data_IF_364314241556
#
_entry.id   IF_364314241556
#
_cell.length_a   1.000
_cell.length_b   1.000
_cell.length_c   1.000
_cell.angle_alpha   90.00
_cell.angle_beta   90.00
_cell.angle_gamma   90.00
#
_symmetry.space_group_name_H-M   'P 1'
#
loop_
_entity.id
_entity.type
_entity.pdbx_description
1 polymer ?
#
# COMPACT_ATOMS: atom_id res chain seq x y z
N UNK A 1 -24.17 25.17 -9.40
CA UNK A 1 -23.57 23.81 -9.49
C UNK A 1 -22.05 23.70 -9.38
N UNK A 2 -21.77 23.94 -8.43
CA UNK A 2 -20.27 24.11 -8.31
C UNK A 2 -19.27 23.53 -7.15
N UNK A 3 -20.14 23.42 -6.01
CA UNK A 3 -19.81 22.61 -4.73
C UNK A 3 -19.30 21.27 -4.77
N UNK A 4 -19.34 20.49 -5.64
CA UNK A 4 -19.15 19.10 -5.48
C UNK A 4 -18.10 18.31 -6.68
N UNK A 5 -17.58 19.48 -7.61
CA UNK A 5 -16.14 19.65 -8.20
C UNK A 5 -15.03 19.42 -7.15
N UNK A 6 -15.09 20.72 -6.19
CA UNK A 6 -13.74 21.21 -5.41
C UNK A 6 -13.90 19.73 -4.46
N UNK A 7 -14.76 19.25 -4.06
CA UNK A 7 -15.00 17.89 -3.08
C UNK A 7 -14.10 17.42 -3.48
N UNK A 8 -14.74 16.53 -4.77
CA UNK A 8 -14.22 15.48 -5.20
C UNK A 8 -12.46 15.30 -5.71
N UNK A 9 -12.12 16.19 -6.18
CA UNK A 9 -10.41 16.25 -6.32
C UNK A 9 -10.03 16.39 -5.33
N UNK A 10 -10.44 16.97 -4.06
CA UNK A 10 -9.80 16.63 -2.94
C UNK A 10 -10.15 15.60 -2.38
N UNK A 11 -10.20 15.07 -2.39
CA UNK A 11 -10.34 13.30 -1.66
C UNK A 11 -9.68 12.48 -3.27
N UNK A 12 -9.84 13.12 -4.20
CA UNK A 12 -8.38 11.94 -4.98
C UNK A 12 -7.16 12.27 -4.76
N UNK A 13 -7.15 13.73 -4.34
CA UNK A 13 -5.44 14.00 -4.07
C UNK A 13 -5.51 13.58 -2.71
N UNK A 14 -6.26 13.26 -1.89
CA UNK A 14 -5.74 13.06 -0.55
C UNK A 14 -5.26 10.81 -0.90
N UNK A 15 -6.33 10.53 -1.75
CA UNK A 15 -6.11 8.88 -2.02
C UNK A 15 -5.13 8.52 -2.72
N UNK A 16 -4.42 9.58 -3.29
CA UNK A 16 -3.27 9.68 -4.50
C UNK A 16 -2.35 9.68 -3.13
N UNK A 17 -2.31 10.60 -2.36
CA UNK A 17 -1.20 10.81 -1.73
C UNK A 17 -0.82 9.67 -0.48
N UNK A 18 -2.11 8.86 -0.06
CA UNK A 18 -2.54 8.29 0.69
C UNK A 18 -1.76 7.12 0.18
N UNK A 19 -1.81 6.63 -1.34
CA UNK A 19 -1.56 5.48 -2.27
C UNK A 19 0.09 5.59 -1.86
N UNK A 20 0.88 6.65 -2.61
CA UNK A 20 2.11 6.90 -2.12
C UNK A 20 2.93 6.86 -1.06
N UNK A 21 2.51 7.13 0.02
CA UNK A 21 2.54 6.59 1.33
C UNK A 21 2.76 4.78 1.85
N UNK A 22 1.54 4.51 1.72
CA UNK A 22 1.75 3.34 1.36
C UNK A 22 2.58 2.56 0.32
N UNK A 23 2.76 2.46 -0.56
CA UNK A 23 3.83 2.33 -1.77
C UNK A 23 5.39 2.32 -0.70
N UNK A 24 5.88 3.54 -0.33
CA UNK A 24 6.87 4.09 -0.25
C UNK A 24 6.98 3.23 1.47
N UNK A 25 6.18 3.19 2.54
CA UNK A 25 6.61 2.29 3.61
C UNK A 25 6.36 1.04 3.26
N UNK A 26 5.76 0.38 2.46
CA UNK A 26 6.00 -1.25 2.05
C UNK A 26 7.12 -1.16 1.21
N UNK A 27 7.55 -0.66 0.06
CA UNK A 27 9.53 -0.60 0.19
C UNK A 27 10.23 -0.60 1.00
N UNK A 28 10.17 0.68 1.87
CA UNK A 28 10.74 0.78 2.93
C UNK A 28 11.40 -0.66 4.16
N UNK A 29 9.51 -0.91 4.41
CA UNK A 29 9.41 -2.61 5.21
C UNK A 29 10.27 -3.72 4.48
N UNK A 30 10.35 -4.19 3.12
CA UNK A 30 10.54 -4.98 2.26
C UNK A 30 12.51 -5.02 2.41
N UNK A 31 12.61 -3.69 1.95
CA UNK A 31 14.14 -3.36 2.78
C UNK A 31 14.84 -3.92 3.84
N UNK A 32 13.79 -3.19 4.73
CA UNK A 32 14.35 -3.61 5.99
C UNK A 32 14.48 -4.96 6.66
N UNK A 33 13.45 -5.59 5.64
CA UNK A 33 13.42 -7.53 5.72
C UNK A 33 14.82 -7.86 5.39
N UNK A 34 15.41 -7.24 3.84
CA UNK A 34 15.64 -7.51 2.61
C UNK A 34 15.08 -8.73 2.12
N UNK A 35 13.98 -8.72 1.79
CA UNK A 35 13.43 -9.64 1.21
C UNK A 35 12.86 -8.96 -0.49
N UNK A 36 13.00 -9.30 -1.27
CA UNK A 36 12.35 -9.10 -2.75
C UNK A 36 11.06 -9.46 -3.02
N UNK A 37 10.19 -8.49 -3.86
CA UNK A 37 8.92 -8.60 -4.58
C UNK A 37 8.63 -10.43 -4.69
N UNK A 38 9.49 -11.21 -5.02
CA UNK A 38 8.94 -12.67 -4.98
C UNK A 38 8.75 -13.57 -3.83
N UNK A 39 9.72 -12.87 -3.06
CA UNK A 39 9.63 -13.51 -1.65
C UNK A 39 7.87 -12.87 -1.22
N UNK A 40 8.15 -11.67 -1.29
CA UNK A 40 6.63 -11.33 -0.98
C UNK A 40 5.54 -12.27 -1.07
N UNK A 41 5.85 -12.06 -2.26
CA UNK A 41 4.59 -12.98 -3.11
C UNK A 41 4.66 -14.39 -2.81
N UNK A 42 5.66 -15.22 -2.58
CA UNK A 42 5.74 -16.66 -1.69
C UNK A 42 4.92 -16.41 -0.83
N UNK A 43 5.15 -15.35 0.20
CA UNK A 43 4.95 -15.62 1.76
C UNK A 43 3.63 -14.91 1.70
N UNK A 44 3.38 -14.16 1.23
CA UNK A 44 1.70 -13.69 1.80
C UNK A 44 0.41 -14.14 1.09
N UNK A 45 1.08 -15.03 -0.16
CA UNK A 45 0.21 -15.63 -1.51
C UNK A 45 -0.16 -14.68 -2.25
N UNK A 46 -0.40 -13.47 -2.51
CA UNK A 46 -0.66 -12.35 -2.93
C UNK A 46 -0.07 -12.52 -4.37
N UNK A 47 -0.79 -12.22 -5.49
CA UNK A 47 -0.22 -12.31 -6.68
C UNK A 47 0.84 -11.31 -6.76
N UNK A 48 1.74 -11.63 -7.88
CA UNK A 48 2.73 -10.99 -8.36
C UNK A 48 2.33 -9.44 -8.83
N UNK A 49 1.45 -9.36 -9.90
CA UNK A 49 0.69 -8.48 -10.17
C UNK A 49 0.24 -7.41 -9.45
N UNK A 50 -0.45 -8.01 -8.58
CA UNK A 50 -1.09 -7.35 -7.45
C UNK A 50 -0.05 -6.98 -6.06
N UNK A 51 0.60 -7.23 -5.73
CA UNK A 51 2.03 -6.46 -5.23
C UNK A 51 2.49 -5.67 -6.18
N UNK A 52 3.01 -5.91 -7.84
CA UNK A 52 3.31 -4.83 -8.51
C UNK A 52 2.70 -3.50 -8.20
N UNK A 53 1.33 -3.44 -7.96
CA UNK A 53 0.25 -2.28 -8.29
C UNK A 53 0.64 -1.95 -6.65
N UNK A 54 0.75 -2.52 -5.75
CA UNK A 54 0.90 -1.55 -4.55
C UNK A 54 2.00 -1.64 -4.48
N UNK A 55 3.13 -1.52 -4.78
CA UNK A 55 4.59 -1.17 -4.98
C UNK A 55 4.60 0.33 -5.86
N UNK A 56 3.54 0.29 -6.86
CA UNK A 56 3.35 1.38 -7.90
C UNK A 56 2.44 2.46 -7.58
N UNK A 57 2.20 2.40 -5.93
CA UNK A 57 0.85 3.31 -5.62
C UNK A 57 -0.34 3.49 -6.63
N UNK A 58 -0.35 2.40 -7.35
CA UNK A 58 -1.78 2.54 -8.57
C UNK A 58 -3.42 2.16 -7.62
N UNK A 59 -3.17 1.21 -6.50
CA UNK A 59 -4.53 0.52 -5.57
C UNK A 59 -3.78 0.74 -4.10
N UNK A 60 -4.58 0.30 -3.26
CA UNK A 60 -4.39 0.07 -2.21
C UNK A 60 -5.22 -0.97 -1.58
N UNK A 61 -4.16 -1.76 -0.69
CA UNK A 61 -4.83 -3.38 -0.39
C UNK A 61 -6.10 -3.14 0.09
N UNK A 62 -6.89 -3.96 -0.05
CA UNK A 62 -7.95 -4.32 0.73
C UNK A 62 -7.46 -5.36 2.31
N UNK A 63 -8.55 -5.17 3.43
CA UNK A 63 -7.74 -5.46 4.95
C UNK A 63 -6.99 -6.76 4.71
N UNK A 64 -7.74 -7.99 3.91
CA UNK A 64 -7.17 -9.28 4.02
C UNK A 64 -5.80 -9.42 3.63
N UNK A 65 -5.29 -8.71 2.55
CA UNK A 65 -3.78 -8.45 2.28
C UNK A 65 -3.04 -7.66 2.79
N UNK A 66 -3.72 -6.37 3.68
CA UNK A 66 -2.92 -5.63 4.10
C UNK A 66 -2.51 -6.28 5.54
N UNK A 67 -3.25 -7.03 6.17
CA UNK A 67 -2.76 -8.31 7.25
C UNK A 67 -1.85 -9.09 7.39
N UNK A 68 -2.10 -9.88 5.56
CA UNK A 68 -1.01 -10.58 5.16
C UNK A 68 0.61 -9.58 5.09
N UNK A 69 0.56 -8.72 4.47
CA UNK A 69 1.72 -7.73 4.52
C UNK A 69 2.16 -7.48 5.92
N UNK A 70 1.51 -7.13 6.94
CA UNK A 70 1.77 -6.80 8.35
C UNK A 70 2.34 -7.57 8.64
N UNK A 71 1.84 -9.18 9.20
CA UNK A 71 2.66 -9.98 9.59
C UNK A 71 3.58 -10.64 9.02
N UNK A 72 3.74 -10.94 7.75
CA UNK A 72 5.05 -11.43 7.03
C UNK A 72 5.94 -10.03 7.55
N UNK A 73 5.52 -8.46 7.40
CA UNK A 73 6.35 -7.45 7.66
C UNK A 73 7.03 -7.29 8.78
N UNK A 74 6.11 -7.98 9.96
CA UNK A 74 6.45 -7.54 11.17
C UNK A 74 5.90 -6.45 11.13
N UNK A 75 5.12 -5.38 10.95
CA UNK A 75 4.90 -3.95 10.59
C UNK A 75 3.18 -3.73 11.10
N UNK A 76 3.23 -2.59 11.82
CA UNK A 76 1.81 -2.04 12.26
C UNK A 76 0.79 -1.67 11.10
N UNK A 77 -0.29 -1.83 10.55
CA UNK A 77 -1.17 -1.29 9.72
C UNK A 77 -1.13 0.17 9.86
N UNK A 78 -1.17 0.38 11.30
CA UNK A 78 -0.87 2.30 10.91
C UNK A 78 0.26 3.17 10.67
N UNK A 79 1.48 2.29 10.71
CA UNK A 79 2.52 2.77 10.31
C UNK A 79 2.61 2.16 8.71
N UNK A 80 1.86 1.39 8.06
CA UNK A 80 1.92 1.07 6.47
C UNK A 80 1.31 2.56 5.91
N UNK A 81 0.00 2.92 6.50
CA UNK A 81 -0.56 4.05 6.38
C UNK A 81 -0.28 5.43 6.74
N UNK A 82 1.11 5.26 7.09
CA UNK A 82 1.47 7.24 6.98
C UNK A 82 0.90 7.52 8.77
N UNK A 83 0.27 6.78 9.96
CA UNK A 83 0.00 7.34 10.65
C UNK A 83 0.95 6.89 12.17
#
# INVERSE_FOLDING_TARGET
MDDQKGFRNQIKREESKMKEIFAERLRTSMTNMNIKQCELVKLTNIPKATISNYLNAKYMPKVEHLLKICEVLGVDFRWLFGK
#
